data_IF_854616178061
#
_entry.id   IF_854616178061
#
_cell.length_a   1.000
_cell.length_b   1.000
_cell.length_c   1.000
_cell.angle_alpha   90.00
_cell.angle_beta   90.00
_cell.angle_gamma   90.00
#
_symmetry.space_group_name_H-M   'P 1'
#
loop_
_entity.id
_entity.type
_entity.pdbx_description
1 polymer ?
#
# COMPACT_ATOMS: atom_id res chain seq x y z
N UNK A 1 21.35 -0.75 9.81
CA UNK A 1 21.01 0.31 8.55
C UNK A 1 21.47 -0.92 7.22
N UNK A 2 20.15 -1.71 6.92
CA UNK A 2 20.88 -3.10 5.76
C UNK A 2 18.84 -3.70 5.75
N UNK A 3 18.12 -2.83 5.79
CA UNK A 3 16.97 -2.99 5.12
C UNK A 3 16.45 -2.74 3.78
N UNK A 4 17.26 -1.59 3.30
CA UNK A 4 16.54 -1.01 1.83
C UNK A 4 17.35 -1.88 0.74
N UNK A 5 18.33 -2.08 0.89
CA UNK A 5 19.31 -3.08 0.11
C UNK A 5 18.58 -4.52 -0.41
N UNK A 6 17.39 -5.22 0.54
CA UNK A 6 17.03 -6.07 0.08
C UNK A 6 15.66 -5.96 -1.12
N UNK A 7 15.14 -4.62 -0.84
CA UNK A 7 14.02 -4.22 -1.25
C UNK A 7 13.85 -4.67 -2.90
N UNK A 8 15.17 -4.42 -3.38
CA UNK A 8 15.34 -4.65 -4.81
C UNK A 8 15.51 -6.01 -5.88
N UNK A 9 15.38 -7.06 -4.95
CA UNK A 9 15.64 -8.43 -5.43
C UNK A 9 14.93 -9.71 -4.79
N UNK A 10 14.16 -9.54 -3.76
CA UNK A 10 13.31 -10.54 -3.14
C UNK A 10 12.10 -10.12 -3.28
N UNK A 11 10.87 -10.62 -4.48
CA UNK A 11 9.75 -10.84 -4.10
C UNK A 11 9.27 -11.01 -3.16
N UNK A 12 9.19 -10.04 -1.85
CA UNK A 12 8.93 -10.22 -0.71
C UNK A 12 7.48 -10.98 -0.16
N UNK A 13 7.22 -11.65 0.06
CA UNK A 13 5.18 -12.27 0.30
C UNK A 13 4.64 -11.06 0.75
N UNK A 14 3.45 -10.41 0.02
CA UNK A 14 2.91 -9.33 -0.09
C UNK A 14 2.24 -9.25 1.58
N UNK A 15 1.71 -9.94 2.41
CA UNK A 15 1.45 -9.73 2.98
C UNK A 15 2.39 -9.45 4.32
N UNK A 16 3.70 -10.05 4.10
CA UNK A 16 4.51 -9.61 5.32
C UNK A 16 5.11 -8.19 5.06
N UNK A 17 4.74 -7.72 3.71
CA UNK A 17 5.51 -6.71 3.58
C UNK A 17 4.47 -5.60 3.89
N UNK A 18 2.98 -5.51 4.21
CA UNK A 18 2.01 -4.93 4.39
C UNK A 18 2.25 -4.41 5.87
N UNK A 19 2.35 -5.53 7.01
CA UNK A 19 2.53 -5.55 8.29
C UNK A 19 3.66 -4.91 8.52
N UNK A 20 4.79 -4.78 7.41
CA UNK A 20 6.27 -3.81 8.17
C UNK A 20 6.20 -2.60 7.82
N UNK A 21 5.35 -2.52 7.14
CA UNK A 21 4.91 -0.79 6.36
C UNK A 21 3.73 -0.31 7.38
N UNK A 22 3.23 -1.21 7.68
CA UNK A 22 2.15 -0.34 8.78
C UNK A 22 3.08 -0.33 10.22
N UNK A 23 3.69 -1.23 10.99
CA UNK A 23 4.99 -0.90 11.74
C UNK A 23 5.38 0.18 11.57
N UNK A 24 6.36 0.03 10.74
CA UNK A 24 7.16 0.98 9.92
C UNK A 24 6.44 2.83 10.42
N UNK A 25 5.28 2.67 9.67
CA UNK A 25 4.74 3.99 9.86
C UNK A 25 4.28 4.62 10.74
N UNK A 26 3.60 3.47 11.79
CA UNK A 26 3.08 3.50 13.09
C UNK A 26 1.85 3.98 13.60
N UNK A 27 1.17 4.38 12.41
CA UNK A 27 -0.56 4.11 12.12
C UNK A 27 -1.29 3.27 12.09
N UNK A 28 -2.56 2.89 12.45
CA UNK A 28 -3.77 2.17 12.46
C UNK A 28 -3.57 1.72 10.52
N UNK A 29 -3.40 0.81 10.13
CA UNK A 29 -3.59 0.31 9.06
C UNK A 29 -4.58 0.74 8.28
N UNK A 30 -6.15 0.61 8.59
CA UNK A 30 -7.19 1.73 7.93
C UNK A 30 -6.63 3.24 8.03
N UNK A 31 -5.91 3.93 8.76
CA UNK A 31 -5.28 5.18 8.46
C UNK A 31 -4.38 5.68 7.25
N UNK A 32 -3.85 3.98 6.57
CA UNK A 32 -3.02 4.24 5.38
C UNK A 32 -3.24 4.02 4.01
N UNK A 33 -3.41 5.04 3.17
CA UNK A 33 -3.91 4.68 1.73
C UNK A 33 -2.87 4.40 0.97
N UNK A 34 -3.06 3.01 0.38
CA UNK A 34 -2.26 2.36 -0.87
C UNK A 34 -2.66 2.67 -1.91
N UNK A 35 -1.71 2.72 -3.10
CA UNK A 35 -1.79 2.99 -4.51
C UNK A 35 -1.38 2.21 -5.57
N UNK A 36 -1.56 1.48 -6.26
CA UNK A 36 -0.84 0.67 -7.10
C UNK A 36 -1.67 0.29 -8.18
N UNK A 37 -0.83 0.00 -8.99
CA UNK A 37 -1.43 -0.66 -10.78
C UNK A 37 -1.80 -2.52 -10.58
N UNK A 38 -1.56 -2.74 -10.17
CA UNK A 38 -1.63 -4.81 -9.45
C UNK A 38 -2.89 -4.48 -8.89
N UNK A 39 -3.63 -5.18 -9.18
CA UNK A 39 -5.12 -5.88 -8.84
C UNK A 39 -4.77 -7.24 -7.63
N UNK A 40 -3.60 -7.72 -8.22
CA UNK A 40 -3.31 -8.60 -6.72
C UNK A 40 -2.38 -7.97 -5.85
N UNK A 41 -2.06 -7.12 -5.73
CA UNK A 41 -1.41 -6.26 -4.93
C UNK A 41 -2.19 -5.24 -4.26
N UNK A 42 -3.36 -4.27 -4.58
CA UNK A 42 -4.47 -3.92 -4.22
C UNK A 42 -5.33 -4.74 -3.21
N UNK A 43 -5.70 -6.27 -4.06
CA UNK A 43 -5.93 -7.00 -2.96
C UNK A 43 -5.24 -7.55 -2.05
N UNK A 44 -3.94 -7.92 -2.20
CA UNK A 44 -3.57 -8.27 -0.56
C UNK A 44 -3.24 -6.84 0.21
N UNK A 45 -3.38 -5.56 -0.33
CA UNK A 45 -3.43 -4.65 0.69
C UNK A 45 -4.58 -4.59 1.70
N UNK A 46 -5.68 -4.86 1.00
CA UNK A 46 -6.99 -4.46 1.74
C UNK A 46 -7.30 -5.80 2.65
N UNK A 47 -6.69 -7.00 2.84
CA UNK A 47 -6.78 -8.18 3.17
C UNK A 47 -5.79 -8.17 4.15
N UNK A 48 -4.89 -6.92 4.36
CA UNK A 48 -3.60 -6.87 4.98
C UNK A 48 -4.24 -5.43 6.20
N UNK A 49 -5.78 -4.69 5.71
CA UNK A 49 -6.45 -3.52 6.56
C UNK A 49 -5.88 -2.61 6.16
N UNK A 50 -6.04 -2.25 4.86
CA UNK A 50 -4.96 -0.98 4.64
C UNK A 50 -6.44 -0.54 3.61
N UNK A 51 -6.49 1.03 3.23
CA UNK A 51 -7.36 1.49 2.26
C UNK A 51 -6.11 1.20 1.40
N UNK A 52 -7.09 0.58 0.15
CA UNK A 52 -6.25 0.27 -0.86
C UNK A 52 -6.81 1.15 -2.81
N UNK A 53 -6.71 2.04 -3.30
CA UNK A 53 -6.45 1.98 -4.79
C UNK A 53 -6.10 1.13 -5.75
N UNK A 54 -6.90 0.86 -6.84
CA UNK A 54 -5.87 0.02 -7.96
C UNK A 54 -6.19 1.46 -8.79
N UNK A 55 -4.96 2.08 -9.23
CA UNK A 55 -4.38 3.15 -10.09
C UNK A 55 -4.60 2.67 -11.95
N UNK A 56 -5.41 3.08 -12.61
CA UNK A 56 -5.52 2.80 -13.92
C UNK A 56 -5.16 4.16 -14.85
N UNK A 57 -5.47 5.36 -14.49
CA UNK A 57 -4.91 6.77 -14.35
C UNK A 57 -5.12 7.63 -13.36
N UNK A 58 -4.54 8.84 -13.53
CA UNK A 58 -4.22 9.88 -12.50
C UNK A 58 -5.20 9.99 -12.10
N UNK A 59 -6.57 9.95 -12.49
CA UNK A 59 -7.92 10.69 -12.36
C UNK A 59 -8.48 9.79 -10.64
N UNK A 60 -7.91 8.49 -10.80
CA UNK A 60 -8.35 7.31 -9.61
C UNK A 60 -7.22 7.92 -8.57
N UNK A 61 -6.67 8.77 -8.56
CA UNK A 61 -5.15 9.44 -7.32
C UNK A 61 -6.32 10.06 -6.86
N UNK A 62 -6.35 11.04 -7.94
CA UNK A 62 -7.70 12.45 -7.55
C UNK A 62 -8.88 12.07 -7.23
N UNK A 63 -9.39 11.10 -7.37
CA UNK A 63 -10.53 10.76 -6.99
C UNK A 63 -10.56 10.52 -5.79
N UNK A 64 -9.83 9.41 -5.25
CA UNK A 64 -9.39 8.85 -3.81
C UNK A 64 -9.20 9.68 -2.93
N UNK A 65 -8.38 11.47 -3.50
CA UNK A 65 -7.60 12.15 -2.19
C UNK A 65 -8.69 12.99 -2.20
N UNK A 66 -9.74 12.82 -3.12
CA UNK A 66 -10.68 14.13 -2.75
C UNK A 66 -12.13 13.38 -1.79
N UNK A 67 -12.10 11.83 -1.78
CA UNK A 67 -13.00 11.22 -1.20
C UNK A 67 -12.49 11.26 0.68
N UNK A 68 -10.92 11.80 0.75
CA UNK A 68 -10.70 11.84 2.07
C UNK A 68 -11.12 13.16 2.38
N UNK A 69 -10.67 14.08 1.56
CA UNK A 69 -11.07 15.64 1.80
C UNK A 69 -10.02 15.99 1.82
N UNK A 70 -8.66 15.87 0.88
CA UNK A 70 -7.82 16.44 0.77
C UNK A 70 -7.94 17.55 -0.62
#
# INVERSE_FOLDING_TARGET
>A
MRCMEKCLTDQWPLNETYDHVVKAIGVPAGRIVFFDDSAENVESARNSGLQAVRVTSPHDVAGALAALGF
#
